data_IF_357991330669
#
_entry.id   IF_357991330669
#
_cell.length_a   1.000
_cell.length_b   1.000
_cell.length_c   1.000
_cell.angle_alpha   90.00
_cell.angle_beta   90.00
_cell.angle_gamma   90.00
#
_symmetry.space_group_name_H-M   'P 1'
#
loop_
_entity.id
_entity.type
_entity.pdbx_description
1 polymer ?
#
# COMPACT_ATOMS: atom_id res chain seq x y z
N UNK A 1 26.38 -15.20 12.05
CA UNK A 1 25.87 -14.11 11.89
C UNK A 1 25.22 -13.88 10.41
N UNK A 2 24.01 -14.49 10.35
CA UNK A 2 23.05 -14.64 9.25
C UNK A 2 22.41 -12.87 9.13
N UNK A 3 23.63 -12.26 7.75
CA UNK A 3 23.19 -11.55 7.07
C UNK A 3 21.98 -11.31 6.84
N UNK A 4 20.76 -10.87 7.60
CA UNK A 4 19.29 -10.57 6.96
C UNK A 4 19.16 -9.20 6.07
N UNK A 5 19.81 -9.42 4.64
CA UNK A 5 19.13 -8.83 3.72
C UNK A 5 17.84 -7.70 3.86
N UNK A 6 17.77 -6.99 4.98
CA UNK A 6 16.69 -6.11 4.95
C UNK A 6 16.67 -5.41 3.94
N UNK A 7 15.90 -5.32 2.87
CA UNK A 7 15.60 -5.34 1.41
C UNK A 7 14.81 -3.82 1.74
N UNK A 8 15.24 -2.84 1.88
CA UNK A 8 14.14 -1.73 1.67
C UNK A 8 13.71 -0.81 0.50
N UNK A 9 12.94 -1.64 0.16
CA UNK A 9 12.29 -1.27 -1.30
C UNK A 9 12.21 0.29 -1.72
N UNK A 10 11.84 1.16 -0.51
CA UNK A 10 11.01 2.12 -0.34
C UNK A 10 12.32 3.76 0.20
N UNK A 11 12.34 3.98 -0.27
CA UNK A 11 12.73 5.59 0.50
C UNK A 11 12.00 6.43 1.20
N UNK A 12 12.40 7.54 2.12
CA UNK A 12 11.61 8.00 2.19
C UNK A 12 12.76 9.39 2.59
N UNK A 13 12.46 10.41 2.51
CA UNK A 13 13.06 11.95 3.12
C UNK A 13 12.39 12.97 3.39
N UNK A 14 12.54 13.60 4.88
CA UNK A 14 11.44 15.16 5.04
C UNK A 14 12.19 15.83 4.35
N UNK A 15 11.73 16.81 3.77
CA UNK A 15 12.48 18.04 3.94
C UNK A 15 11.67 18.98 4.28
N UNK A 16 12.28 20.31 4.37
CA UNK A 16 11.65 21.41 4.22
C UNK A 16 11.81 22.67 3.13
N UNK A 17 10.73 23.66 3.67
CA UNK A 17 10.73 24.70 2.71
C UNK A 17 12.16 25.96 2.89
N UNK A 18 12.79 26.37 2.00
CA UNK A 18 13.33 27.13 2.23
C UNK A 18 13.68 28.36 1.70
N UNK A 19 12.59 28.80 1.81
CA UNK A 19 11.71 30.15 0.55
C UNK A 19 11.86 30.09 -0.97
N UNK A 20 11.62 30.87 -1.10
CA UNK A 20 11.23 30.60 -2.96
C UNK A 20 12.55 30.66 -4.01
N UNK A 21 12.38 30.18 -5.36
CA UNK A 21 13.56 29.86 -5.84
C UNK A 21 13.22 31.10 -7.10
N UNK A 22 14.21 31.45 -7.59
CA UNK A 22 13.86 32.86 -8.30
C UNK A 22 13.01 32.90 -9.53
N UNK A 23 12.09 31.75 -9.63
CA UNK A 23 10.53 31.29 -10.16
C UNK A 23 10.00 31.25 -9.22
N UNK A 24 9.86 31.64 -8.35
CA UNK A 24 8.76 31.82 -6.97
C UNK A 24 8.43 30.75 -6.39
N UNK A 25 8.66 29.72 -7.04
CA UNK A 25 8.14 28.28 -6.72
C UNK A 25 9.11 27.45 -5.07
N UNK A 26 8.47 26.93 -4.24
CA UNK A 26 9.20 26.83 -3.10
C UNK A 26 10.08 25.90 -2.85
N UNK A 27 11.56 26.49 -2.79
CA UNK A 27 12.75 25.49 -2.30
C UNK A 27 12.90 24.63 -1.60
N UNK A 28 12.45 23.11 -1.76
CA UNK A 28 12.78 22.31 -0.63
C UNK A 28 14.45 21.70 -0.67
N UNK A 29 14.33 21.80 0.36
CA UNK A 29 15.97 21.44 1.24
C UNK A 29 15.99 19.99 2.26
N UNK A 30 16.51 19.35 2.12
CA UNK A 30 17.07 18.41 3.26
C UNK A 30 16.81 18.55 4.71
N UNK A 31 15.61 17.80 5.24
CA UNK A 31 15.68 18.12 6.84
C UNK A 31 16.98 18.44 7.47
N UNK A 32 17.84 17.48 7.20
CA UNK A 32 19.41 17.71 7.94
C UNK A 32 20.09 19.09 7.56
N UNK A 33 19.61 19.71 6.21
CA UNK A 33 20.60 20.97 6.15
C UNK A 33 19.66 22.11 7.25
N UNK A 34 18.34 21.80 8.00
CA UNK A 34 17.37 22.71 8.93
C UNK A 34 19.10 23.14 9.80
N UNK A 35 19.18 21.65 10.62
CA UNK A 35 20.16 22.11 11.75
C UNK A 35 21.04 22.79 11.07
N UNK A 36 21.90 23.00 10.49
CA UNK A 36 22.85 23.70 10.18
C UNK A 36 22.66 25.36 9.96
N UNK A 37 21.50 25.31 9.11
CA UNK A 37 21.15 26.53 8.22
C UNK A 37 20.46 27.23 9.45
N UNK A 38 19.80 27.09 10.56
CA UNK A 38 19.20 27.33 12.14
C UNK A 38 19.95 27.45 13.35
N UNK A 39 21.08 26.70 12.95
CA UNK A 39 22.28 26.58 14.57
C UNK A 39 21.65 27.83 15.60
N UNK A 40 22.03 28.79 14.33
CA UNK A 40 21.85 30.42 15.51
C UNK A 40 20.23 30.89 15.61
N UNK A 41 19.30 30.36 14.95
CA UNK A 41 17.85 30.61 14.80
C UNK A 41 17.27 29.63 15.41
N UNK A 42 17.27 29.61 16.60
CA UNK A 42 16.66 27.98 17.75
C UNK A 42 15.33 28.76 17.88
N UNK A 43 14.48 29.63 17.19
CA UNK A 43 13.49 29.22 17.79
C UNK A 43 12.35 29.30 15.95
N UNK A 44 13.24 29.64 15.10
CA UNK A 44 12.96 29.23 13.85
C UNK A 44 12.57 27.50 13.67
N UNK A 45 14.00 27.30 14.38
CA UNK A 45 14.49 25.64 14.35
C UNK A 45 13.31 24.99 14.67
N UNK A 46 12.84 25.33 16.17
CA UNK A 46 11.68 25.42 16.79
C UNK A 46 10.01 24.74 16.28
N UNK A 47 10.07 25.78 15.75
CA UNK A 47 9.10 26.42 14.92
C UNK A 47 8.96 25.28 13.78
N UNK A 48 9.79 25.15 12.85
CA UNK A 48 9.66 24.11 11.85
C UNK A 48 9.81 22.52 12.27
N UNK A 49 9.87 22.28 13.30
CA UNK A 49 10.07 21.31 13.94
C UNK A 49 8.77 20.75 14.61
N UNK A 50 7.82 21.33 14.87
CA UNK A 50 6.58 21.74 16.01
C UNK A 50 5.41 21.43 15.13
N UNK A 51 5.52 21.06 14.08
CA UNK A 51 4.65 20.70 13.36
C UNK A 51 4.78 19.00 12.96
N UNK A 52 5.63 18.57 12.83
CA UNK A 52 6.62 17.36 13.42
C UNK A 52 5.96 16.59 14.57
N UNK A 53 6.36 17.55 15.37
CA UNK A 53 6.54 16.86 16.93
C UNK A 53 4.82 17.09 17.37
N UNK A 54 3.91 18.11 16.61
CA UNK A 54 3.11 17.58 17.19
C UNK A 54 1.89 16.15 16.31
N UNK A 55 2.22 16.24 15.41
CA UNK A 55 2.37 14.57 14.45
C UNK A 55 2.40 13.62 14.88
N UNK A 56 3.90 14.17 15.83
CA UNK A 56 4.44 12.84 16.21
C UNK A 56 3.92 11.62 17.48
N UNK A 57 2.53 13.32 18.41
CA UNK A 57 2.29 12.74 19.62
C UNK A 57 0.76 11.95 19.34
N UNK A 58 0.38 11.88 18.48
CA UNK A 58 -0.38 10.75 17.39
C UNK A 58 0.08 10.13 16.69
N UNK A 59 1.41 9.84 16.35
CA UNK A 59 2.18 8.75 15.65
C UNK A 59 3.05 8.23 16.16
N UNK A 60 3.23 6.74 16.63
CA UNK A 60 4.11 6.33 17.55
C UNK A 60 5.29 5.91 16.81
N UNK A 61 4.70 5.69 15.46
CA UNK A 61 5.90 5.72 14.26
C UNK A 61 6.81 6.87 13.80
N UNK A 62 6.19 7.78 13.72
CA UNK A 62 7.23 8.95 13.72
C UNK A 62 7.86 9.40 14.80
N UNK A 63 7.24 9.37 16.07
CA UNK A 63 7.64 9.76 17.19
C UNK A 63 9.03 8.98 17.47
N UNK A 64 8.86 7.32 16.73
CA UNK A 64 10.35 7.01 17.09
C UNK A 64 11.58 7.23 16.15
N UNK A 65 10.66 7.75 14.43
CA UNK A 65 11.68 7.99 13.61
C UNK A 65 12.43 9.78 13.96
N UNK A 66 11.46 10.24 14.56
CA UNK A 66 11.91 11.58 15.01
C UNK A 66 13.11 11.33 16.46
N UNK A 67 12.79 10.44 17.80
CA UNK A 67 13.36 10.40 18.53
C UNK A 67 14.33 9.79 18.62
N UNK A 68 15.00 8.56 17.07
CA UNK A 68 15.72 8.51 16.83
C UNK A 68 16.64 9.14 15.84
N UNK A 69 16.57 10.41 15.35
CA UNK A 69 17.64 11.30 14.74
C UNK A 69 17.07 10.88 13.47
N UNK A 70 16.22 9.98 12.87
CA UNK A 70 16.16 9.04 11.44
C UNK A 70 15.72 9.99 10.35
N UNK A 71 14.84 11.33 10.70
CA UNK A 71 14.09 11.81 10.36
C UNK A 71 15.14 12.72 9.05
N UNK A 72 16.44 13.24 10.26
CA UNK A 72 16.54 14.33 9.26
C UNK A 72 17.59 13.77 8.44
N UNK A 73 17.61 12.06 7.80
CA UNK A 73 18.25 11.48 6.94
C UNK A 73 17.06 10.80 6.14
N UNK A 74 17.96 10.31 4.43
CA UNK A 74 17.27 9.63 4.03
C UNK A 74 17.17 8.46 4.57
N UNK A 75 16.02 7.29 4.39
CA UNK A 75 15.56 6.67 5.42
C UNK A 75 15.07 5.20 4.53
N UNK A 76 15.58 4.28 4.38
CA UNK A 76 15.16 3.09 3.86
C UNK A 76 14.20 2.35 4.90
N UNK A 77 12.77 2.52 3.66
CA UNK A 77 11.31 1.58 4.63
C UNK A 77 11.56 -0.10 4.36
N UNK A 78 11.36 -0.51 5.05
CA UNK A 78 10.34 -2.04 4.71
C UNK A 78 9.00 -1.61 4.00
N UNK A 79 8.55 -2.63 3.62
CA UNK A 79 7.10 -2.83 3.37
C UNK A 79 6.00 -2.26 4.13
N UNK A 80 6.02 -3.09 5.58
CA UNK A 80 5.41 -2.88 6.75
C UNK A 80 5.04 -1.40 7.17
N UNK A 81 6.82 -0.62 7.35
CA UNK A 81 6.76 0.48 8.02
C UNK A 81 6.39 1.69 6.74
N UNK A 82 6.77 1.13 5.53
CA UNK A 82 5.66 1.95 3.82
C UNK A 82 4.46 1.86 3.75
N UNK A 83 3.73 1.13 4.53
CA UNK A 83 2.33 0.97 4.83
C UNK A 83 1.89 1.74 6.02
N UNK A 84 2.42 1.88 6.87
CA UNK A 84 2.10 2.68 8.47
C UNK A 84 1.76 4.37 7.98
N UNK A 85 3.15 4.31 7.39
CA UNK A 85 4.10 5.81 7.11
C UNK A 85 2.78 6.53 6.17
N UNK A 86 2.45 5.44 4.86
CA UNK A 86 1.70 6.03 3.87
C UNK A 86 -0.27 6.05 4.64
N UNK A 87 -0.47 5.17 5.68
CA UNK A 87 -1.55 4.83 6.14
C UNK A 87 -2.12 5.91 6.84
N UNK A 88 -0.93 6.52 7.59
CA UNK A 88 -1.19 7.95 8.72
C UNK A 88 -0.82 9.33 7.95
N UNK A 89 -0.82 9.18 6.47
CA UNK A 89 -0.41 10.53 5.48
C UNK A 89 -1.41 11.51 5.99
N UNK A 90 -3.40 11.34 6.22
CA UNK A 90 -3.99 12.11 6.44
C UNK A 90 -4.08 12.99 7.61
N UNK A 91 -3.38 11.81 8.92
CA UNK A 91 -2.48 12.49 10.25
C UNK A 91 -1.27 13.64 10.14
N UNK A 92 -0.63 13.40 9.01
CA UNK A 92 0.76 14.57 8.88
C UNK A 92 0.18 15.28 8.27
N UNK A 93 -1.05 15.36 7.05
CA UNK A 93 -1.68 16.27 6.61
C UNK A 93 -1.94 17.44 7.23
N UNK A 94 -3.48 17.16 8.43
CA UNK A 94 -4.15 17.50 9.25
C UNK A 94 -2.93 18.17 10.10
N UNK A 95 -1.98 18.44 10.82
CA UNK A 95 -1.08 18.94 11.18
C UNK A 95 0.23 20.18 9.93
N UNK A 96 -0.76 20.07 8.91
CA UNK A 96 0.34 21.12 8.21
C UNK A 96 1.26 20.42 7.50
N UNK A 97 1.83 18.73 7.39
CA UNK A 97 2.58 18.36 6.84
C UNK A 97 2.45 18.00 5.05
N UNK A 98 2.99 18.39 4.52
CA UNK A 98 3.05 17.89 2.75
C UNK A 98 3.51 16.29 2.65
N UNK A 99 2.57 15.74 2.19
CA UNK A 99 2.74 14.40 1.61
C UNK A 99 2.71 14.29 0.54
N UNK A 100 4.10 13.90 -0.35
CA UNK A 100 4.76 13.40 -1.77
C UNK A 100 4.44 12.39 -1.68
N UNK A 101 3.44 11.51 -2.53
CA UNK A 101 3.70 10.17 -2.51
C UNK A 101 3.21 9.22 -4.03
N UNK A 102 3.72 8.30 -4.14
CA UNK A 102 3.87 7.70 -5.44
C UNK A 102 2.58 7.49 -5.88
N UNK A 103 2.47 7.70 -7.41
CA UNK A 103 0.86 7.30 -8.04
C UNK A 103 -0.09 6.34 -7.41
N UNK A 104 1.11 5.03 -7.73
CA UNK A 104 0.18 3.60 -7.53
C UNK A 104 -0.37 3.62 -6.29
N UNK A 105 -0.19 4.20 -4.65
CA UNK A 105 -0.41 4.61 -3.80
C UNK A 105 -1.90 5.25 -3.46
N UNK A 106 -2.15 6.23 -4.99
CA UNK A 106 -3.31 7.20 -4.75
C UNK A 106 -4.34 6.10 -5.68
N UNK A 107 -4.00 5.21 -6.40
CA UNK A 107 -4.88 4.49 -7.32
C UNK A 107 -5.45 3.14 -6.49
N UNK A 108 -4.67 2.54 -5.58
CA UNK A 108 -4.36 1.58 -5.09
C UNK A 108 -5.27 0.89 -4.08
N UNK A 109 -6.43 2.04 -3.77
CA UNK A 109 -7.70 1.85 -2.44
C UNK A 109 -8.39 0.90 -2.66
N UNK A 110 -8.60 0.28 -4.19
CA UNK A 110 -10.07 -0.62 -4.54
C UNK A 110 -9.87 -1.51 -3.78
N UNK A 111 -9.08 -2.31 -3.40
CA UNK A 111 -9.16 -3.75 -2.11
C UNK A 111 -9.67 -5.07 -3.11
N UNK A 112 -9.55 -6.61 -2.37
CA UNK A 112 -9.34 -7.13 -2.82
C UNK A 112 -11.07 -7.34 -3.10
N UNK A 113 -11.54 -7.57 -4.63
CA UNK A 113 -12.93 -7.83 -4.86
C UNK A 113 -12.89 -9.51 -5.85
N UNK A 114 -14.20 -9.88 -5.57
CA UNK A 114 -14.11 -11.64 -6.12
C UNK A 114 -14.87 -10.77 -7.55
N UNK A 115 -14.25 -11.33 -8.68
CA UNK A 115 -15.44 -10.94 -10.12
C UNK A 115 -15.91 -12.33 -10.43
N UNK A 116 -16.98 -12.25 -10.61
CA UNK A 116 -17.09 -13.92 -11.23
C UNK A 116 -18.22 -13.75 -12.48
N UNK A 117 -17.01 -14.43 -13.93
CA UNK A 117 -17.82 -14.32 -15.28
C UNK A 117 -18.02 -15.30 -15.37
N UNK A 118 -19.41 -15.13 -16.03
CA UNK A 118 -20.13 -16.26 -17.17
C UNK A 118 -19.59 -16.57 -18.20
N UNK A 119 -18.63 -17.50 -18.90
CA UNK A 119 -18.60 -17.39 -20.10
C UNK A 119 -18.91 -17.67 -21.04
N UNK A 120 -19.34 -16.08 -22.19
CA UNK A 120 -20.09 -16.52 -23.14
C UNK A 120 -19.62 -17.74 -23.98
N UNK A 121 -21.58 -18.28 -24.42
CA UNK A 121 -21.43 -19.54 -25.26
C UNK A 121 -20.56 -19.39 -26.89
N UNK A 122 -19.77 -19.60 -26.81
CA UNK A 122 -19.02 -20.16 -28.05
C UNK A 122 -20.04 -20.94 -28.70
N UNK A 123 -20.56 -20.20 -29.86
CA UNK A 123 -21.92 -21.03 -30.58
C UNK A 123 -20.86 -22.50 -31.25
N UNK A 124 -21.28 -23.68 -30.46
CA UNK A 124 -20.53 -24.60 -31.27
C UNK A 124 -22.24 -25.40 -32.12
N UNK A 125 -21.43 -25.51 -33.13
CA UNK A 125 -23.19 -26.10 -34.31
C UNK A 125 -23.26 -27.02 -34.07
N UNK A 126 -23.15 -28.14 -32.92
CA UNK A 126 -23.33 -29.45 -33.36
C UNK A 126 -23.77 -29.92 -31.52
N UNK A 127 -24.57 -29.77 -30.96
CA UNK A 127 -25.61 -31.24 -30.05
C UNK A 127 -24.58 -31.32 -28.74
N UNK A 128 -25.75 -30.47 -27.66
CA UNK A 128 -26.05 -31.64 -26.18
C UNK A 128 -24.23 -31.53 -25.80
N UNK A 129 -23.80 -30.26 -24.86
CA UNK A 129 -22.92 -30.28 -23.67
C UNK A 129 -22.82 -28.81 -23.72
N UNK A 130 -23.86 -28.19 -23.12
CA UNK A 130 -23.53 -26.73 -23.26
C UNK A 130 -22.73 -26.23 -21.58
N UNK A 131 -22.10 -27.14 -20.99
CA UNK A 131 -21.27 -27.08 -19.89
C UNK A 131 -20.67 -25.51 -19.93
N UNK A 132 -21.52 -24.76 -19.22
CA UNK A 132 -21.10 -23.32 -18.80
C UNK A 132 -19.70 -23.02 -18.53
N UNK A 133 -18.42 -22.68 -18.71
CA UNK A 133 -17.58 -22.42 -18.02
C UNK A 133 -17.75 -21.27 -17.21
N UNK A 134 -17.36 -21.68 -16.04
CA UNK A 134 -17.26 -20.39 -14.91
C UNK A 134 -16.04 -20.23 -14.36
N UNK A 135 -15.84 -19.05 -14.92
CA UNK A 135 -14.51 -18.87 -14.33
C UNK A 135 -14.89 -17.81 -13.59
N UNK A 136 -14.64 -17.78 -11.75
CA UNK A 136 -14.37 -17.54 -10.91
C UNK A 136 -13.00 -16.96 -10.59
N UNK A 137 -12.88 -15.84 -11.16
CA UNK A 137 -11.36 -15.08 -10.77
C UNK A 137 -11.20 -14.03 -9.46
N UNK A 138 -10.65 -14.11 -8.95
CA UNK A 138 -9.94 -12.77 -7.52
C UNK A 138 -9.29 -11.90 -7.91
N UNK A 139 -9.71 -10.50 -7.95
CA UNK A 139 -9.28 -9.30 -8.49
C UNK A 139 -8.67 -8.85 -7.25
N UNK A 140 -7.10 -8.48 -7.37
CA UNK A 140 -7.02 -7.56 -6.18
C UNK A 140 -5.85 -6.31 -6.81
N UNK A 141 -6.51 -5.14 -6.60
CA UNK A 141 -6.22 -4.00 -7.13
C UNK A 141 -6.05 -3.84 -8.55
N UNK A 142 -6.94 -4.60 -9.45
CA UNK A 142 -6.96 -4.47 -10.68
C UNK A 142 -6.40 -5.92 -11.21
N UNK A 143 -5.13 -6.49 -10.40
CA UNK A 143 -4.45 -7.96 -10.74
C UNK A 143 -5.58 -8.80 -10.76
N UNK A 144 -6.08 -10.08 -12.28
CA UNK A 144 -6.06 -11.61 -11.38
C UNK A 144 -5.36 -12.41 -10.74
N UNK A 145 -5.49 -13.04 -9.77
CA UNK A 145 -5.47 -13.83 -9.13
C UNK A 145 -5.20 -15.19 -9.09
N UNK A 146 -4.74 -15.93 -8.91
CA UNK A 146 -4.76 -17.97 -8.78
C UNK A 146 -5.41 -17.89 -7.10
N UNK A 147 -6.02 -18.91 -7.31
CA UNK A 147 -6.29 -19.52 -5.62
C UNK A 147 -5.24 -19.71 -4.98
N UNK A 148 -3.70 -20.28 -5.55
CA UNK A 148 -2.66 -20.72 -5.17
C UNK A 148 -1.81 -18.95 -4.85
N UNK A 149 -1.84 -18.58 -5.55
CA UNK A 149 -1.51 -16.53 -5.11
C UNK A 149 -2.09 -16.05 -4.39
N UNK A 150 -3.26 -15.78 -4.04
CA UNK A 150 -4.41 -15.16 -3.09
C UNK A 150 -3.60 -16.09 -1.86
N UNK A 151 -3.51 -17.22 -2.01
CA UNK A 151 -3.12 -18.43 -0.40
C UNK A 151 -1.97 -17.50 0.05
N UNK A 152 -1.01 -17.68 -0.80
CA UNK A 152 0.63 -17.17 -0.63
C UNK A 152 0.52 -15.69 -0.10
N UNK A 153 -0.51 -14.93 -0.94
CA UNK A 153 -0.41 -13.37 0.38
C UNK A 153 -0.72 -13.33 1.53
N UNK A 154 -2.02 -14.26 1.57
CA UNK A 154 -2.68 -14.21 3.08
C UNK A 154 -1.65 -14.98 4.18
N UNK A 155 -0.43 -15.51 3.33
CA UNK A 155 0.79 -15.94 4.32
C UNK A 155 1.45 -15.11 4.95
N UNK A 156 1.91 -13.47 4.04
CA UNK A 156 2.47 -12.27 3.46
C UNK A 156 1.89 -11.45 4.81
N UNK A 157 2.64 -10.64 5.31
CA UNK A 157 2.43 -9.85 6.37
C UNK A 157 1.40 -9.03 5.69
N UNK A 158 0.17 -8.02 6.41
CA UNK A 158 -0.56 -7.10 6.06
C UNK A 158 0.06 -6.00 5.95
N UNK A 159 -0.15 -5.06 4.95
CA UNK A 159 -0.11 -4.20 4.04
C UNK A 159 0.25 -3.87 2.97
N UNK A 160 1.43 -3.97 2.43
CA UNK A 160 1.81 -4.13 1.28
C UNK A 160 2.73 -5.20 0.29
N UNK A 161 2.22 -5.46 -0.42
CA UNK A 161 2.73 -6.84 -1.62
C UNK A 161 3.37 -6.41 -2.84
N UNK A 162 4.46 -6.51 -3.12
CA UNK A 162 4.61 -6.45 -4.50
C UNK A 162 4.18 -8.04 -5.35
N UNK A 163 3.31 -7.85 -6.34
CA UNK A 163 2.56 -8.91 -7.27
C UNK A 163 2.71 -8.30 -8.39
N UNK A 164 3.03 -9.37 -9.41
CA UNK A 164 2.96 -9.24 -10.76
C UNK A 164 3.67 -8.07 -11.16
N UNK A 165 4.72 -7.20 -10.23
CA UNK A 165 5.46 -6.37 -11.39
C UNK A 165 5.10 -5.32 -10.37
N UNK A 166 4.10 -4.90 -9.71
CA UNK A 166 3.30 -4.09 -8.81
C UNK A 166 2.86 -4.08 -7.15
N UNK A 167 3.60 -2.85 -6.91
CA UNK A 167 2.85 -2.70 -5.03
C UNK A 167 1.86 -2.56 -5.37
N UNK A 168 0.75 -3.55 -4.46
CA UNK A 168 -0.80 -3.32 -4.12
C UNK A 168 -0.82 -3.33 -2.60
N UNK A 169 -1.58 -2.62 -2.12
CA UNK A 169 -2.54 -2.56 -0.70
C UNK A 169 -3.22 -4.37 -0.27
N UNK A 170 -2.72 -5.08 0.47
CA UNK A 170 -3.29 -6.68 1.10
C UNK A 170 -3.97 -5.97 2.23
N UNK A 171 -5.28 -6.22 2.44
CA UNK A 171 -6.62 -6.16 3.20
C UNK A 171 -7.15 -7.43 3.97
N UNK A 172 -6.28 -8.38 4.88
CA UNK A 172 -6.25 -9.86 4.58
C UNK A 172 -7.88 -10.16 5.20
N UNK A 173 -8.30 -9.24 5.30
CA UNK A 173 -10.00 -9.66 6.21
C UNK A 173 -10.66 -9.98 4.72
N UNK A 174 -10.93 -8.62 3.46
CA UNK A 174 -11.23 -8.56 2.54
C UNK A 174 -11.06 -10.06 1.17
N UNK A 175 -9.48 -10.32 1.83
CA UNK A 175 -8.87 -11.25 0.57
C UNK A 175 -9.31 -12.32 1.38
N UNK A 176 -9.58 -12.69 2.45
CA UNK A 176 -10.26 -13.76 3.32
C UNK A 176 -11.51 -13.91 2.85
N UNK A 177 -12.22 -13.23 3.11
CA UNK A 177 -14.01 -13.56 2.59
C UNK A 177 -14.08 -13.21 0.95
N UNK A 178 -13.26 -12.92 0.27
CA UNK A 178 -13.09 -12.81 -0.98
C UNK A 178 -13.14 -14.33 -1.23
N UNK A 179 -12.20 -15.31 -0.84
CA UNK A 179 -11.57 -16.36 -0.92
C UNK A 179 -13.19 -17.98 -0.48
N UNK A 180 -13.25 -17.15 0.46
CA UNK A 180 -14.69 -17.86 1.36
C UNK A 180 -15.85 -17.80 0.44
N UNK A 181 -15.64 -16.14 -0.34
CA UNK A 181 -17.03 -16.60 -1.41
C UNK A 181 -16.80 -17.67 -2.58
N UNK A 182 -15.37 -17.47 -2.90
CA UNK A 182 -15.14 -18.11 -3.85
C UNK A 182 -15.25 -19.39 -3.47
N UNK A 183 -14.87 -20.03 -2.90
CA UNK A 183 -15.20 -21.63 -2.47
C UNK A 183 -16.46 -21.97 -2.44
N UNK A 184 -17.72 -20.82 -1.55
CA UNK A 184 -18.78 -21.49 -1.64
C UNK A 184 -19.57 -21.58 -2.98
N UNK A 185 -18.96 -20.91 -3.92
CA UNK A 185 -19.52 -20.72 -5.21
C UNK A 185 -19.28 -21.78 -6.21
N UNK A 186 -17.94 -22.03 -5.94
CA UNK A 186 -17.41 -23.46 -6.40
C UNK A 186 -17.77 -24.51 -6.18
N UNK A 187 -18.32 -24.37 -4.46
CA UNK A 187 -18.87 -25.79 -3.83
C UNK A 187 -20.55 -25.87 -4.17
N UNK A 188 -20.95 -24.80 -4.59
CA UNK A 188 -22.29 -24.94 -4.66
C UNK A 188 -22.95 -25.60 -6.61
N UNK A 189 -21.28 -25.43 -7.53
CA UNK A 189 -21.45 -25.86 -8.67
C UNK A 189 -21.34 -27.21 -8.65
N UNK A 190 -20.34 -27.77 -8.00
CA UNK A 190 -20.51 -29.09 -8.08
C UNK A 190 -21.49 -30.04 -7.38
N UNK A 191 -22.67 -29.55 -6.63
CA UNK A 191 -23.55 -29.97 -6.18
C UNK A 191 -24.57 -30.27 -7.21
N UNK A 192 -24.71 -28.53 -7.81
CA UNK A 192 -25.60 -28.94 -8.87
C UNK A 192 -25.16 -30.28 -10.06
N UNK A 193 -23.93 -30.21 -10.46
CA UNK A 193 -23.83 -31.09 -11.25
C UNK A 193 -23.70 -32.56 -11.01
N UNK A 194 -24.17 -33.09 -9.35
CA UNK A 194 -24.23 -34.18 -9.24
C UNK A 194 -25.78 -34.44 -8.88
N UNK A 195 -26.50 -33.62 -9.45
CA UNK A 195 -28.08 -33.67 -9.16
C UNK A 195 -28.95 -33.92 -10.28
N UNK A 196 -28.07 -33.65 -11.63
CA UNK A 196 -27.72 -33.83 -13.00
C UNK A 196 -27.90 -35.28 -13.55
N UNK A 197 -27.61 -35.96 -12.89
CA UNK A 197 -27.64 -37.74 -13.49
C UNK A 197 -28.84 -38.85 -13.06
#
# INVERSE_FOLDING_TARGET
VENKKVTSPFAFMATYSAGLNDEGTARHRPLSYALTEYEKEQDKLIELLSTVQNAAEESPYLKSVLESGELFYPLGLSPEDCFTFLSEIPLYEAQGIQCRVPNWWRSGQKGASLNVSFGEKKKSLVGIESLMDFHASIHLDGLELTLEEAQEILKSSQGLSFIKGKWVTVDHDKLNKALQNWQDANALMDDDLRLGD
#
